data_IF_709522634254
#
_entry.id   IF_709522634254
#
_cell.length_a   1.000
_cell.length_b   1.000
_cell.length_c   1.000
_cell.angle_alpha   90.00
_cell.angle_beta   90.00
_cell.angle_gamma   90.00
#
_symmetry.space_group_name_H-M   'P 1'
#
loop_
_entity.id
_entity.type
_entity.pdbx_description
1 polymer ?
#
# COMPACT_ATOMS: atom_id res chain seq x y z
N UNK A 1 -1.84 -20.67 5.53
CA UNK A 1 -2.89 -20.35 5.08
C UNK A 1 -2.19 -21.05 3.46
N UNK A 2 -1.18 -20.33 2.39
CA UNK A 2 -0.77 -21.05 1.65
C UNK A 2 -0.15 -22.15 1.87
N UNK A 3 0.12 -23.26 2.78
CA UNK A 3 0.40 -24.26 2.75
C UNK A 3 -0.70 -25.35 3.26
N UNK A 4 -1.76 -25.21 3.47
CA UNK A 4 -3.13 -25.85 3.28
C UNK A 4 -4.05 -25.28 1.98
N UNK A 5 -3.85 -24.31 1.40
CA UNK A 5 -5.09 -23.83 -0.03
C UNK A 5 -4.04 -24.67 -1.08
N UNK A 6 -2.60 -24.73 -1.28
CA UNK A 6 -1.97 -25.23 -2.24
C UNK A 6 -1.16 -26.40 -2.44
N UNK A 7 -1.50 -28.09 -2.50
CA UNK A 7 -0.92 -28.60 -2.42
C UNK A 7 0.64 -28.92 -3.20
N UNK A 8 0.55 -28.33 -4.09
CA UNK A 8 1.68 -27.97 -5.27
C UNK A 8 2.73 -26.91 -4.67
N UNK A 9 2.69 -26.25 -3.01
CA UNK A 9 3.54 -25.10 -2.63
C UNK A 9 4.09 -25.33 -1.24
N UNK A 10 3.64 -26.82 -1.15
CA UNK A 10 3.61 -26.72 0.48
C UNK A 10 5.25 -26.46 1.34
N UNK A 11 6.33 -26.44 0.46
CA UNK A 11 7.44 -26.09 0.61
C UNK A 11 8.34 -25.13 0.12
N UNK A 12 7.01 -24.81 -0.98
CA UNK A 12 8.07 -22.96 -1.65
C UNK A 12 7.42 -22.20 -0.56
N UNK A 13 8.77 -21.69 -0.11
CA UNK A 13 9.36 -20.05 0.90
C UNK A 13 8.60 -19.05 -0.11
N UNK A 14 9.51 -19.22 -1.40
CA UNK A 14 8.92 -17.65 -2.22
C UNK A 14 7.31 -17.73 -2.49
N UNK A 15 6.78 -18.83 -2.78
CA UNK A 15 5.22 -18.94 -2.80
C UNK A 15 4.38 -18.20 -1.70
N UNK A 16 4.85 -18.88 -0.45
CA UNK A 16 4.20 -18.56 0.76
C UNK A 16 4.92 -16.62 0.83
N UNK A 17 5.66 -16.46 0.69
CA UNK A 17 6.33 -14.89 1.04
C UNK A 17 5.53 -14.56 -0.15
N UNK A 18 4.89 -15.00 -1.43
CA UNK A 18 4.06 -14.13 -2.39
C UNK A 18 2.94 -14.06 -2.13
N UNK A 19 2.04 -14.90 -1.47
CA UNK A 19 1.19 -15.22 -1.29
C UNK A 19 0.88 -14.03 -0.10
N UNK A 20 1.91 -14.34 1.17
CA UNK A 20 1.38 -13.31 2.24
C UNK A 20 1.19 -11.49 1.83
N UNK A 21 2.44 -11.45 1.01
CA UNK A 21 3.01 -10.30 0.44
C UNK A 21 0.86 -9.29 -0.47
N UNK A 22 0.85 -10.43 -1.42
CA UNK A 22 -0.56 -10.37 -1.73
C UNK A 22 -1.59 -9.92 -1.03
N UNK A 23 -1.69 -11.27 0.32
CA UNK A 23 -2.80 -10.49 1.48
C UNK A 23 -2.16 -9.09 2.21
N UNK A 24 -1.24 -8.65 1.97
CA UNK A 24 -0.82 -7.71 3.38
C UNK A 24 -0.42 -6.56 2.41
N UNK A 25 -0.08 -6.47 1.37
CA UNK A 25 0.74 -5.17 0.93
C UNK A 25 -0.75 -4.68 0.16
N UNK A 26 -0.85 -3.08 0.68
CA UNK A 26 -1.40 -2.38 0.45
C UNK A 26 -1.56 -1.17 -0.56
N UNK A 27 -2.64 -1.05 -1.43
CA UNK A 27 -1.83 0.23 -2.31
C UNK A 27 -2.25 1.39 -2.51
N UNK A 28 -1.14 2.04 -1.18
CA UNK A 28 -1.98 3.33 -0.26
C UNK A 28 -1.43 4.79 -0.78
N UNK A 29 -0.53 4.61 -1.94
CA UNK A 29 -0.25 5.48 -2.73
C UNK A 29 -1.16 5.95 -3.87
N UNK A 30 -2.28 4.69 -4.67
CA UNK A 30 -2.83 5.33 -5.70
C UNK A 30 -4.25 5.20 -5.62
N UNK A 31 -4.52 4.42 -4.44
CA UNK A 31 -5.78 4.22 -3.65
C UNK A 31 -6.18 5.05 -2.47
N UNK A 32 -4.86 5.24 -1.47
CA UNK A 32 -5.01 5.48 0.11
C UNK A 32 -5.30 6.79 -0.11
N UNK A 33 -3.42 7.55 -0.51
CA UNK A 33 -4.23 8.97 -0.61
C UNK A 33 -4.51 9.73 -1.13
N UNK A 34 -5.47 9.88 -2.17
CA UNK A 34 -6.89 10.06 -2.93
C UNK A 34 -7.52 10.07 -1.88
N UNK A 35 -8.61 8.80 -1.60
CA UNK A 35 -9.46 8.54 -0.71
C UNK A 35 -8.98 9.56 0.52
N UNK A 36 -8.34 9.25 1.35
CA UNK A 36 -7.95 9.86 2.54
C UNK A 36 -7.93 11.57 2.46
N UNK A 37 -7.36 12.25 1.49
CA UNK A 37 -7.61 13.34 0.83
C UNK A 37 -9.13 13.89 1.03
N UNK A 38 -9.70 12.86 0.22
CA UNK A 38 -10.99 13.48 -0.02
C UNK A 38 -11.64 13.50 1.06
N UNK A 39 -11.44 12.06 1.93
CA UNK A 39 -12.43 12.32 2.78
C UNK A 39 -11.91 12.78 4.36
N UNK A 40 -10.31 13.25 4.56
CA UNK A 40 -9.79 14.23 5.99
C UNK A 40 -9.34 15.15 5.94
N UNK A 41 -8.77 15.52 4.71
CA UNK A 41 -7.86 16.84 3.82
C UNK A 41 -6.58 16.57 4.34
N UNK A 42 -5.84 17.79 3.98
CA UNK A 42 -5.19 17.54 4.01
C UNK A 42 -4.00 17.05 5.69
N UNK A 43 -4.84 17.52 6.54
CA UNK A 43 -4.28 16.65 7.89
C UNK A 43 -4.17 15.67 7.63
N UNK A 44 -4.54 14.47 7.03
CA UNK A 44 -3.83 13.41 6.95
C UNK A 44 -2.50 12.88 5.82
N UNK A 45 -2.42 13.99 5.30
CA UNK A 45 -0.77 13.95 4.21
C UNK A 45 0.31 12.94 5.17
N UNK A 46 0.79 14.42 6.29
CA UNK A 46 1.82 13.38 7.08
C UNK A 46 1.80 12.15 8.01
N UNK A 47 0.62 12.00 8.25
CA UNK A 47 0.27 10.45 8.85
C UNK A 47 0.53 9.15 7.20
N UNK A 48 0.14 10.19 6.61
CA UNK A 48 -0.04 9.32 5.28
C UNK A 48 1.73 8.86 4.75
N UNK A 49 2.61 9.79 4.48
CA UNK A 49 3.77 10.07 4.22
C UNK A 49 4.72 9.49 5.00
N UNK A 50 4.65 9.66 6.53
CA UNK A 50 5.45 8.63 7.65
C UNK A 50 5.26 7.45 7.44
N UNK A 51 3.54 6.75 7.12
CA UNK A 51 3.33 5.37 7.16
C UNK A 51 4.06 4.80 5.69
N UNK A 52 3.74 5.40 4.72
CA UNK A 52 4.15 4.82 3.58
C UNK A 52 5.63 4.79 2.88
N UNK A 53 6.55 5.66 3.68
CA UNK A 53 7.91 5.88 3.17
C UNK A 53 8.60 4.22 4.79
N UNK A 54 7.95 4.03 5.81
CA UNK A 54 8.13 3.36 6.39
C UNK A 54 7.38 2.10 6.38
N UNK A 55 6.53 1.64 5.95
CA UNK A 55 6.21 0.62 5.73
C UNK A 55 6.38 0.19 3.86
N UNK A 56 6.78 0.64 3.11
CA UNK A 56 7.11 0.25 2.13
C UNK A 56 8.54 -0.37 1.98
N UNK A 57 9.72 0.66 3.02
CA UNK A 57 10.89 0.35 3.51
C UNK A 57 10.76 -0.90 3.87
N UNK A 58 10.20 -1.38 5.14
CA UNK A 58 9.81 -2.38 5.92
C UNK A 58 9.20 -3.56 5.14
N UNK A 59 8.77 -3.55 4.52
CA UNK A 59 7.86 -4.70 3.57
C UNK A 59 8.64 -5.17 2.35
N UNK A 60 9.59 -4.30 1.52
CA UNK A 60 10.52 -4.70 0.53
C UNK A 60 11.62 -5.25 1.36
N UNK A 61 12.10 -4.31 2.31
CA UNK A 61 13.16 -5.79 3.24
C UNK A 61 12.58 -6.71 3.46
N UNK A 62 11.86 -6.94 4.23
CA UNK A 62 11.03 -8.19 4.63
C UNK A 62 11.00 -9.06 3.81
N UNK A 63 10.23 -8.53 2.86
CA UNK A 63 9.96 -9.63 1.42
C UNK A 63 11.57 -10.09 0.84
N UNK A 64 12.52 -9.07 0.45
CA UNK A 64 13.66 -9.69 0.13
C UNK A 64 14.10 -10.52 0.98
N UNK A 65 14.29 -10.13 1.85
CA UNK A 65 15.03 -11.04 3.47
C UNK A 65 14.44 -12.56 3.37
N UNK A 66 13.01 -12.52 3.41
CA UNK A 66 12.62 -14.02 3.37
C UNK A 66 12.77 -14.89 2.00
N UNK A 67 12.67 -13.92 1.13
CA UNK A 67 12.70 -14.72 -0.99
C UNK A 67 13.85 -14.81 -0.62
N UNK A 68 14.88 -14.60 -0.42
CA UNK A 68 16.44 -14.81 -0.80
C UNK A 68 16.78 -15.90 0.40
N UNK A 69 17.61 -16.57 0.11
CA UNK A 69 18.65 -17.52 1.52
C UNK A 69 19.96 -16.81 1.92
N UNK A 70 20.38 -15.97 1.05
CA UNK A 70 21.21 -15.08 1.38
C UNK A 70 21.19 -13.83 2.62
N UNK A 71 22.37 -13.51 3.37
CA UNK A 71 22.29 -12.21 4.60
C UNK A 71 21.55 -11.04 3.51
N UNK A 72 20.65 -10.45 4.61
CA UNK A 72 20.43 -9.20 4.14
C UNK A 72 20.99 -7.86 3.30
N UNK A 73 21.05 -7.88 2.29
CA UNK A 73 21.61 -7.12 1.35
C UNK A 73 21.61 -6.03 1.40
N UNK A 74 22.03 -5.35 2.84
CA UNK A 74 21.33 -3.68 3.11
C UNK A 74 22.25 -2.62 2.29
N UNK A 75 23.40 -3.03 1.49
CA UNK A 75 23.45 -1.97 -0.06
C UNK A 75 22.62 -1.51 -0.77
N UNK A 76 21.87 -2.77 -1.40
CA UNK A 76 21.24 -3.18 -2.22
C UNK A 76 19.55 -2.39 -1.49
N UNK A 77 19.48 -2.59 -0.59
CA UNK A 77 18.13 -1.96 0.46
C UNK A 77 18.01 -0.29 0.34
N UNK A 78 19.34 -0.19 0.81
CA UNK A 78 19.72 1.25 1.10
C UNK A 78 19.51 2.34 -0.25
N UNK A 79 20.18 1.56 -1.93
CA UNK A 79 20.56 1.95 -3.15
C UNK A 79 18.89 1.97 -3.40
N UNK A 80 17.87 0.89 -3.30
CA UNK A 80 16.65 0.74 -3.98
C UNK A 80 15.82 1.80 -3.05
N UNK A 81 16.01 2.06 -1.89
CA UNK A 81 14.99 3.07 -1.14
C UNK A 81 15.05 4.85 -1.71
N UNK A 82 16.65 4.87 -1.58
CA UNK A 82 17.06 6.37 -2.14
C UNK A 82 16.86 6.74 -3.71
N UNK A 83 16.86 5.52 -4.58
CA UNK A 83 16.49 5.53 -5.70
C UNK A 83 14.81 5.38 -6.13
N UNK A 84 13.58 5.34 -4.93
CA UNK A 84 12.58 5.76 -5.38
C UNK A 84 12.26 6.79 -5.20
N UNK A 85 11.68 7.69 -5.98
CA UNK A 85 11.38 9.32 -6.22
C UNK A 85 10.28 9.32 -5.34
N UNK A 86 9.57 8.48 -4.60
CA UNK A 86 8.83 9.08 -4.12
C UNK A 86 9.40 9.47 -2.45
N UNK A 87 10.31 8.07 -1.84
CA UNK A 87 11.05 8.21 -0.74
C UNK A 87 11.58 9.78 -0.75
N UNK A 88 12.69 9.70 -2.26
CA UNK A 88 13.40 11.15 -1.84
C UNK A 88 12.84 12.60 -1.96
N UNK A 89 11.64 12.13 -2.86
CA UNK A 89 10.80 13.29 -2.81
C UNK A 89 10.32 13.86 -1.09
N UNK A 90 9.65 13.05 -0.07
CA UNK A 90 9.23 13.32 0.81
C UNK A 90 10.17 13.46 1.87
N UNK A 91 11.53 12.70 1.86
CA UNK A 91 12.03 12.96 2.58
C UNK A 91 13.33 13.85 2.42
N UNK A 92 13.34 14.84 1.14
CA UNK A 92 13.65 16.08 0.50
C UNK A 92 12.67 17.17 0.96
N UNK A 93 11.04 17.06 1.00
CA UNK A 93 10.16 17.76 1.99
C UNK A 93 10.67 18.18 2.99
N UNK A 94 10.59 17.02 3.67
CA UNK A 94 10.89 17.07 5.42
C UNK A 94 12.02 17.59 5.89
N UNK A 95 13.41 17.63 5.06
CA UNK A 95 14.52 17.90 5.08
C UNK A 95 14.50 19.61 4.99
N UNK A 96 13.88 20.21 4.21
CA UNK A 96 13.45 21.66 3.65
C UNK A 96 12.63 22.15 4.92
N UNK A 97 11.83 21.61 5.39
CA UNK A 97 10.85 21.49 6.44
C UNK A 97 11.50 22.10 7.83
N UNK A 98 12.54 21.18 8.55
CA UNK A 98 13.16 20.81 9.52
C UNK A 98 14.26 21.97 9.33
N UNK A 99 15.17 22.09 8.37
CA UNK A 99 16.27 23.31 8.43
C UNK A 99 15.47 24.37 7.86
N UNK A 100 14.18 24.88 7.79
CA UNK A 100 13.05 25.72 7.45
C UNK A 100 14.38 26.88 6.75
N UNK A 101 14.60 25.99 5.54
CA UNK A 101 15.05 26.92 4.62
C UNK A 101 13.97 26.88 3.44
N UNK A 102 14.21 28.41 2.83
CA UNK A 102 12.85 29.21 2.05
C UNK A 102 12.94 28.67 0.77
N UNK A 103 11.87 28.08 0.04
CA UNK A 103 11.83 27.92 -0.89
C UNK A 103 11.77 28.58 -1.94
N UNK A 104 12.48 28.95 -3.04
CA UNK A 104 12.02 30.06 -3.72
C UNK A 104 10.31 29.90 -4.26
N UNK A 105 9.60 30.94 -4.64
CA UNK A 105 8.39 31.17 -4.89
C UNK A 105 8.53 30.65 -6.25
N UNK A 106 9.73 30.47 -7.32
CA UNK A 106 9.62 30.06 -8.71
C UNK A 106 9.39 28.55 -8.58
N UNK A 107 9.67 27.77 -7.52
CA UNK A 107 9.76 26.33 -7.19
C UNK A 107 8.76 26.17 -6.71
N UNK A 108 8.27 26.61 -5.61
CA UNK A 108 7.41 26.47 -4.78
C UNK A 108 6.19 26.43 -5.72
N UNK A 109 5.90 27.55 -6.46
CA UNK A 109 4.77 27.53 -8.09
C UNK A 109 4.89 26.60 -8.78
N UNK A 110 5.81 26.55 -9.29
CA UNK A 110 6.10 24.94 -9.88
C UNK A 110 5.91 23.63 -9.31
N UNK A 111 6.22 23.57 -8.15
CA UNK A 111 5.96 22.16 -7.56
C UNK A 111 4.31 22.06 -7.20
N UNK A 112 3.47 23.50 -6.54
CA UNK A 112 2.44 23.16 -6.73
C UNK A 112 1.38 22.79 -8.14
N UNK A 113 2.04 23.37 -9.02
CA UNK A 113 1.38 23.27 -10.26
C UNK A 113 1.56 22.04 -10.72
N UNK A 114 2.34 21.02 -10.31
CA UNK A 114 2.47 19.77 -10.75
C UNK A 114 1.83 18.73 -9.34
N UNK A 115 2.26 19.23 -8.26
CA UNK A 115 1.47 18.75 -7.17
C UNK A 115 -0.68 18.26 -7.19
N UNK A 116 -1.09 19.39 -7.63
CA UNK A 116 -2.90 19.33 -7.69
C UNK A 116 -3.19 18.55 -8.54
N UNK A 117 -2.69 18.69 -9.90
CA UNK A 117 -3.12 17.71 -10.71
C UNK A 117 -2.55 16.17 -10.13
N UNK A 118 -1.86 15.48 -9.76
CA UNK A 118 -1.47 14.24 -8.80
C UNK A 118 -2.44 13.75 -8.89
N UNK A 119 -3.23 13.83 -7.91
CA UNK A 119 -4.55 13.21 -7.10
C UNK A 119 -5.35 12.69 -8.50
N UNK A 120 -6.01 13.43 -9.43
CA UNK A 120 -6.58 12.91 -10.41
C UNK A 120 -6.09 12.12 -11.17
N UNK A 121 -4.99 12.69 -11.90
CA UNK A 121 -4.15 11.53 -12.41
C UNK A 121 -3.68 10.14 -11.61
N UNK A 122 -3.51 10.13 -10.47
CA UNK A 122 -3.67 8.86 -9.62
C UNK A 122 -4.86 8.28 -9.91
N UNK A 123 -5.66 9.00 -9.89
CA UNK A 123 -7.20 8.04 -10.14
C UNK A 123 -7.44 7.93 -11.51
N UNK A 124 -7.30 8.45 -12.80
CA UNK A 124 -7.23 7.89 -13.67
C UNK A 124 -6.01 6.64 -14.10
N UNK A 125 -5.20 6.67 -13.81
CA UNK A 125 -4.30 5.62 -13.32
C UNK A 125 -4.36 4.22 -12.97
N UNK A 126 -4.90 4.50 -11.84
CA UNK A 126 -6.04 3.43 -11.29
C UNK A 126 -6.97 3.09 -12.17
N UNK A 127 -7.89 3.86 -12.57
CA UNK A 127 -8.91 2.70 -13.56
C UNK A 127 -8.42 2.31 -14.81
N UNK A 128 -6.88 3.05 -15.03
CA UNK A 128 -6.45 2.42 -16.40
C UNK A 128 -5.75 1.07 -15.86
N UNK A 129 -5.81 0.80 -14.87
CA UNK A 129 -4.81 -0.44 -14.54
C UNK A 129 -5.37 -1.53 -14.38
N UNK A 130 -6.96 -0.86 -14.20
CA UNK A 130 -8.02 -1.92 -14.23
C UNK A 130 -8.13 -2.62 -15.36
N UNK A 131 -8.34 -2.08 -16.30
CA UNK A 131 -8.75 -2.34 -17.63
C UNK A 131 -7.33 -3.34 -18.60
N UNK A 132 -6.13 -3.69 -17.80
CA UNK A 132 -5.25 -4.19 -18.49
C UNK A 132 -5.04 -5.72 -17.78
N UNK A 133 -5.89 -5.80 -16.72
CA UNK A 133 -5.52 -7.55 -15.86
C UNK A 133 -7.05 -8.46 -15.91
N UNK A 134 -6.60 -9.44 -16.78
CA UNK A 134 -7.88 -10.49 -16.91
C UNK A 134 -7.73 -10.90 -15.95
N UNK A 135 -9.21 -11.03 -15.21
CA UNK A 135 -9.25 -12.12 -14.09
C UNK A 135 -9.12 -13.68 -14.40
N UNK A 136 -8.09 -14.29 -14.56
CA UNK A 136 -7.21 -15.60 -14.33
C UNK A 136 -6.42 -15.99 -13.02
N UNK A 137 -6.90 -16.82 -12.61
CA UNK A 137 -6.08 -17.76 -11.44
C UNK A 137 -7.20 -18.63 -10.49
N UNK A 138 -6.73 -18.64 -9.24
CA UNK A 138 -7.38 -19.71 -8.03
C UNK A 138 -8.13 -18.39 -7.12
N UNK A 139 -9.44 -18.86 -7.67
CA UNK A 139 -10.65 -18.62 -6.95
C UNK A 139 -10.67 -18.18 -5.79
N UNK A 140 -10.09 -19.02 -4.79
CA UNK A 140 -9.69 -19.20 -3.71
C UNK A 140 -8.81 -18.26 -3.25
N UNK A 141 -8.00 -18.37 -3.54
CA UNK A 141 -6.89 -17.05 -2.90
C UNK A 141 -6.89 -16.14 -3.07
N UNK A 142 -7.78 -15.83 -4.40
CA UNK A 142 -8.55 -14.23 -4.48
C UNK A 142 -9.29 -13.72 -3.83
N UNK A 143 -10.40 -14.92 -2.99
CA UNK A 143 -11.32 -14.40 -2.40
C UNK A 143 -10.76 -14.22 -0.84
N UNK A 144 -10.08 -15.43 -0.62
CA UNK A 144 -9.33 -14.72 0.89
C UNK A 144 -8.70 -14.05 1.05
N UNK A 145 -7.27 -13.09 0.44
CA UNK A 145 -6.24 -12.18 0.20
C UNK A 145 -7.24 -10.95 0.18
N UNK A 146 -8.65 -10.97 -0.37
CA UNK A 146 -9.44 -9.67 -0.46
C UNK A 146 -10.12 -9.83 0.70
N UNK A 147 -10.50 -10.77 1.25
CA UNK A 147 -11.06 -10.44 2.56
C UNK A 147 -10.37 -10.45 3.67
N UNK A 148 -9.56 -11.07 3.26
CA UNK A 148 -8.24 -10.57 4.60
C UNK A 148 -8.11 -9.02 4.42
N UNK A 149 -7.74 -9.10 3.55
CA UNK A 149 -7.10 -7.53 3.18
C UNK A 149 -8.36 -6.36 3.60
N UNK A 150 -9.44 -6.55 3.15
CA UNK A 150 -10.10 -5.56 3.21
C UNK A 150 -11.26 -5.59 4.28
N UNK A 151 -11.19 -6.27 4.82
CA UNK A 151 -11.96 -6.41 6.32
C UNK A 151 -11.07 -6.63 7.29
N UNK A 152 -10.27 -7.48 7.64
CA UNK A 152 -9.58 -8.80 8.34
C UNK A 152 -8.54 -7.82 8.83
N UNK A 153 -7.76 -6.87 7.96
CA UNK A 153 -6.97 -6.17 8.38
C UNK A 153 -7.27 -4.62 9.15
N UNK A 154 -8.14 -3.99 8.54
CA UNK A 154 -8.64 -2.88 8.91
C UNK A 154 -9.32 -3.13 10.54
N UNK A 155 -9.78 -4.13 10.31
CA UNK A 155 -10.35 -4.44 11.78
C UNK A 155 -9.69 -4.88 12.89
N UNK A 156 -8.47 -5.36 12.63
CA UNK A 156 -7.37 -5.25 13.65
C UNK A 156 -6.47 -3.80 13.81
N UNK A 157 -6.54 -3.43 13.00
CA UNK A 157 -5.61 -2.44 13.01
C UNK A 157 -6.98 -0.86 13.61
N UNK A 158 -8.51 -1.41 13.46
CA UNK A 158 -8.63 -0.04 14.11
C UNK A 158 -8.63 -0.81 15.63
N UNK A 159 -8.97 -2.31 16.03
CA UNK A 159 -8.95 -2.57 17.43
C UNK A 159 -7.16 -2.30 18.30
N UNK A 160 -6.52 -2.25 17.37
CA UNK A 160 -4.85 -2.30 17.87
C UNK A 160 -5.25 -1.05 17.91
N UNK A 161 -4.77 0.40 17.26
CA UNK A 161 -4.93 1.67 16.79
C UNK A 161 -5.60 2.44 18.35
N UNK A 162 -6.87 1.69 18.41
CA UNK A 162 -7.99 2.45 19.09
C UNK A 162 -7.57 1.59 20.71
N UNK A 163 -8.10 0.73 21.10
CA UNK A 163 -8.02 0.01 22.29
C UNK A 163 -6.39 -0.22 22.97
N UNK A 164 -5.66 -0.60 22.02
CA UNK A 164 -4.23 -0.87 22.70
C UNK A 164 -3.61 0.27 22.77
N UNK A 165 -3.30 1.10 21.74
CA UNK A 165 -2.25 2.12 21.35
C UNK A 165 -2.99 3.30 22.04
N UNK A 166 -4.36 3.52 22.45
CA UNK A 166 -4.85 4.46 22.66
C UNK A 166 -5.22 5.86 21.65
N UNK A 167 -4.67 5.75 20.03
CA UNK A 167 -3.86 7.04 19.18
C UNK A 167 -5.07 7.54 18.96
N UNK A 168 -5.11 8.92 18.55
CA UNK A 168 -5.76 10.04 18.31
C UNK A 168 -6.74 9.36 17.01
N UNK A 169 -7.75 10.25 17.29
CA UNK A 169 -8.85 9.31 16.54
C UNK A 169 -8.22 9.58 15.23
N UNK A 170 -7.67 10.88 14.56
CA UNK A 170 -7.36 11.30 13.01
C UNK A 170 -6.01 10.14 12.55
N UNK A 171 -5.33 9.44 13.41
CA UNK A 171 -4.39 8.85 13.35
C UNK A 171 -5.16 7.44 12.83
N UNK A 172 -6.17 7.14 13.66
CA UNK A 172 -6.31 5.67 14.01
C UNK A 172 -7.37 5.90 12.61
N UNK A 173 -8.01 7.07 12.29
CA UNK A 173 -9.20 6.80 10.60
C UNK A 173 -8.24 6.61 9.92
N UNK A 174 -7.19 7.13 9.89
CA UNK A 174 -5.74 6.99 8.70
C UNK A 174 -5.38 6.06 8.57
N UNK A 175 -5.10 5.35 9.83
CA UNK A 175 -4.83 3.72 9.74
C UNK A 175 -5.11 3.05 9.35
N UNK A 176 -6.64 3.05 9.21
CA UNK A 176 -7.64 2.20 8.93
C UNK A 176 -7.86 1.88 7.51
N UNK A 177 -8.09 3.48 7.28
CA UNK A 177 -8.30 3.58 5.23
C UNK A 177 -7.32 2.74 4.77
N UNK A 178 -6.03 3.43 4.65
CA UNK A 178 -4.62 2.72 4.39
C UNK A 178 -4.53 1.19 4.32
N UNK A 179 -4.81 0.60 5.55
CA UNK A 179 -5.06 -0.79 6.02
C UNK A 179 -6.21 -1.30 5.37
N UNK A 180 -7.27 -0.79 5.15
CA UNK A 180 -8.51 -1.25 3.92
C UNK A 180 -8.35 -0.75 2.43
N UNK A 181 -7.26 -0.15 1.77
CA UNK A 181 -6.65 -0.15 0.72
C UNK A 181 -7.04 -1.82 0.39
N UNK A 182 -7.34 -1.56 -1.39
CA UNK A 182 -6.82 -2.63 -1.83
C UNK A 182 -5.21 -3.05 -2.23
N UNK A 183 -5.00 -4.95 -3.15
CA UNK A 183 -3.75 -5.12 -2.58
C UNK A 183 -2.98 -4.48 -3.41
N UNK A 184 -1.61 -4.47 -3.50
CA UNK A 184 -0.86 -2.88 -3.99
C UNK A 184 -0.28 -3.86 -5.51
N UNK A 185 -0.16 -2.95 -6.39
CA UNK A 185 0.46 -3.41 -7.89
C UNK A 185 1.61 -3.91 -7.81
N UNK A 186 2.83 -3.76 -6.76
CA UNK A 186 4.06 -4.00 -6.62
C UNK A 186 4.12 -5.44 -6.08
N UNK A 187 3.38 -5.70 -5.08
CA UNK A 187 2.83 -7.20 -5.07
C UNK A 187 3.07 -8.31 -6.27
N UNK A 188 2.04 -7.69 -7.17
CA UNK A 188 2.15 -8.29 -8.96
C UNK A 188 3.75 -8.33 -9.33
N UNK A 189 4.69 -7.20 -9.22
CA UNK A 189 5.87 -7.27 -10.08
C UNK A 189 6.82 -8.05 -9.23
N UNK A 190 6.69 -8.44 -7.76
CA UNK A 190 7.38 -9.60 -7.10
C UNK A 190 6.57 -10.84 -7.42
N UNK A 191 5.73 -11.29 -7.76
CA UNK A 191 5.27 -12.13 -8.06
C UNK A 191 5.30 -12.69 -9.63
N UNK A 192 6.19 -11.45 -10.17
CA UNK A 192 6.41 -12.02 -11.57
C UNK A 192 8.09 -12.17 -11.68
N UNK A 193 8.75 -11.22 -11.00
CA UNK A 193 9.83 -12.12 -10.25
C UNK A 193 10.33 -13.72 -10.11
N UNK A 194 9.78 -13.70 -9.12
CA UNK A 194 9.81 -14.76 -8.85
C UNK A 194 9.01 -16.12 -9.56
N UNK A 195 8.15 -15.72 -10.27
CA UNK A 195 7.51 -16.51 -11.49
C UNK A 195 6.67 -17.78 -10.46
N UNK A 196 6.02 -16.86 -9.56
CA UNK A 196 4.80 -17.89 -8.61
C UNK A 196 3.87 -16.96 -8.30
N UNK A 197 2.64 -17.32 -8.17
CA UNK A 197 1.16 -16.97 -8.30
C UNK A 197 0.62 -15.58 -9.22
N UNK A 198 1.53 -15.59 -10.20
CA UNK A 198 1.25 -14.19 -10.98
C UNK A 198 -0.01 -13.87 -10.88
N UNK A 199 -1.12 -14.71 -11.61
CA UNK A 199 -2.11 -14.38 -12.19
C UNK A 199 -3.34 -14.43 -10.68
N UNK A 200 -3.62 -15.02 -10.03
CA UNK A 200 -4.04 -15.25 -8.68
C UNK A 200 -3.56 -13.79 -7.84
N UNK A 201 -2.40 -13.10 -7.70
CA UNK A 201 -1.89 -12.04 -7.19
C UNK A 201 -2.20 -10.74 -8.29
N UNK A 202 -2.00 -10.70 -9.26
CA UNK A 202 -2.93 -9.97 -10.31
C UNK A 202 -4.32 -10.28 -10.36
N UNK A 203 -4.93 -10.47 -10.41
CA UNK A 203 -6.60 -10.88 -9.98
C UNK A 203 -6.70 -10.65 -8.74
N UNK A 204 -6.31 -11.00 -7.84
CA UNK A 204 -6.69 -10.02 -6.35
C UNK A 204 -6.77 -8.16 -6.55
N UNK A 205 -5.27 -7.91 -7.34
CA UNK A 205 -5.19 -6.59 -6.80
C UNK A 205 -6.70 -5.91 -7.95
N UNK A 206 -7.13 -6.56 -9.32
CA UNK A 206 -8.14 -6.33 -9.49
C UNK A 206 -9.57 -6.21 -8.46
N UNK A 207 -9.95 -7.80 -7.92
CA UNK A 207 -10.89 -7.57 -7.16
C UNK A 207 -10.94 -6.99 -5.91
N UNK A 208 -9.94 -7.10 -5.21
CA UNK A 208 -9.92 -5.91 -4.44
C UNK A 208 -10.02 -4.63 -4.74
N UNK A 209 -9.77 -4.08 -5.66
CA UNK A 209 -9.74 -3.01 -5.75
C UNK A 209 -11.17 -2.53 -5.93
N UNK A 210 -11.84 -3.32 -6.75
CA UNK A 210 -13.31 -3.10 -7.15
C UNK A 210 -14.26 -3.29 -5.82
N UNK A 211 -13.84 -3.80 -5.20
CA UNK A 211 -14.22 -4.31 -4.12
C UNK A 211 -14.05 -3.27 -3.15
N UNK A 212 -13.19 -2.87 -3.00
CA UNK A 212 -12.48 -1.62 -2.19
C UNK A 212 -13.95 -0.47 -2.47
N UNK A 213 -14.20 0.24 -3.55
CA UNK A 213 -15.22 0.83 -4.05
C UNK A 213 -16.26 0.64 -3.19
N UNK A 214 -16.68 -0.01 -2.60
CA UNK A 214 -17.65 -0.48 -1.63
C UNK A 214 -17.62 -0.61 -0.03
N UNK A 215 -16.56 -1.16 0.03
CA UNK A 215 -15.89 -1.58 1.46
C UNK A 215 -15.05 -0.13 2.29
N UNK A 216 -14.37 0.73 1.43
CA UNK A 216 -13.98 1.74 2.18
C UNK A 216 -15.26 2.53 2.71
N UNK A 217 -16.27 3.26 1.38
CA UNK A 217 -16.78 4.20 1.88
C UNK A 217 -17.85 3.62 2.78
N UNK A 218 -17.99 2.40 3.31
CA UNK A 218 -18.59 1.06 4.40
C UNK A 218 -17.41 1.93 5.94
N UNK A 219 -16.21 1.48 5.82
CA UNK A 219 -15.23 2.36 6.51
C UNK A 219 -15.11 3.34 7.35
N UNK A 220 -15.37 4.25 6.41
CA UNK A 220 -15.06 5.53 6.41
C UNK A 220 -17.01 6.09 7.36
N UNK A 221 -18.12 5.59 6.83
CA UNK A 221 -19.41 5.52 7.51
C UNK A 221 -19.12 5.23 9.00
N UNK A 222 -18.42 3.96 9.02
CA UNK A 222 -18.60 3.15 10.55
C UNK A 222 -17.75 3.68 11.30
N UNK A 223 -16.71 4.93 11.04
CA UNK A 223 -15.92 6.08 11.54
C UNK A 223 -16.45 7.42 11.81
N UNK A 224 -17.84 7.46 11.63
CA UNK A 224 -18.68 8.76 11.15
C UNK A 224 -17.60 10.22 10.42
N UNK A 225 -16.72 9.51 9.54
CA UNK A 225 -16.32 10.61 8.14
C UNK A 225 -17.20 10.82 7.83
N UNK A 226 -17.83 11.82 6.95
CA UNK A 226 -18.47 12.88 6.21
C UNK A 226 -17.90 13.46 5.29
#
# INVERSE_FOLDING_TARGET
LNYYLHNEYRQNRAASAVFALGASYSNNIIVGLPVLLLAIGDKALPIIFLIVTLHSAMLFGLTSAIATSDAFNWRGFIKQNLSNPLIVGILSGFLFNILSLPIPEMAANSLSLLGQPAIPLALIALGASIAKYDIRGERRFIAIASLIKLIVLPTLVYFTASQIFELSQLVVQVLVILSACPAGVNAYIIAQTHKVHRKAVASTVVVSTLASAITIPCWLLFMGIE
#
